data_IF_477092315296
#
_entry.id   IF_477092315296
#
_cell.length_a   1.000
_cell.length_b   1.000
_cell.length_c   1.000
_cell.angle_alpha   90.00
_cell.angle_beta   90.00
_cell.angle_gamma   90.00
#
_symmetry.space_group_name_H-M   'P 1'
#
loop_
_entity.id
_entity.type
_entity.pdbx_description
1 polymer ?
#
# COMPACT_ATOMS: atom_id res chain seq x y z
N UNK A 1 0.53 10.01 21.78
CA UNK A 1 1.07 10.51 20.44
C UNK A 1 0.55 9.48 19.49
N UNK A 2 0.23 9.82 18.55
CA UNK A 2 -0.65 8.86 16.98
C UNK A 2 1.14 7.90 16.65
N UNK A 3 -0.24 6.87 16.86
CA UNK A 3 0.62 5.83 16.01
C UNK A 3 1.83 6.15 14.95
N UNK A 4 2.76 5.36 14.68
CA UNK A 4 3.61 5.79 13.36
C UNK A 4 2.94 4.56 12.34
N UNK A 5 2.61 5.44 11.42
CA UNK A 5 2.09 4.71 9.93
C UNK A 5 3.67 4.20 9.61
N UNK A 6 3.78 2.72 8.64
CA UNK A 6 4.76 2.43 7.96
C UNK A 6 5.00 2.97 6.71
N UNK A 7 5.21 2.45 5.69
CA UNK A 7 5.33 2.53 4.44
C UNK A 7 3.91 2.85 3.92
N UNK A 8 3.56 4.15 3.74
CA UNK A 8 2.16 4.77 2.70
C UNK A 8 2.34 5.19 1.97
N UNK A 9 2.10 4.68 0.68
CA UNK A 9 1.78 5.23 -1.12
C UNK A 9 0.36 5.75 -1.08
N UNK A 10 0.09 6.82 -1.19
CA UNK A 10 -1.22 7.19 -1.45
C UNK A 10 -0.81 8.36 -3.02
N UNK A 11 -2.13 7.90 -3.85
CA UNK A 11 -1.92 8.84 -4.78
C UNK A 11 -0.75 8.46 -6.03
N UNK A 12 -0.04 8.23 -6.08
CA UNK A 12 1.37 8.15 -7.07
C UNK A 12 0.70 6.34 -7.59
N UNK A 13 1.67 6.81 -9.03
CA UNK A 13 1.52 5.95 -9.83
C UNK A 13 3.53 5.41 -10.26
N UNK A 14 3.64 4.09 -10.17
CA UNK A 14 4.75 3.63 -10.50
C UNK A 14 5.70 3.87 -9.57
N UNK A 15 5.61 3.10 -8.33
CA UNK A 15 5.87 2.82 -7.15
C UNK A 15 6.29 1.14 -6.51
N UNK A 16 7.69 1.34 -6.38
CA UNK A 16 8.15 -0.37 -5.71
C UNK A 16 8.94 0.14 -4.89
N UNK A 17 8.43 -1.48 -3.86
CA UNK A 17 8.62 -1.44 -2.32
C UNK A 17 9.47 -2.59 -2.32
N UNK A 18 10.63 -2.59 -2.28
CA UNK A 18 11.33 -4.03 -2.05
C UNK A 18 12.54 -3.84 -1.09
N UNK A 19 13.17 -4.91 -0.67
CA UNK A 19 14.41 -5.35 0.35
C UNK A 19 14.53 -3.98 1.46
N UNK A 20 13.46 -3.66 1.84
CA UNK A 20 12.73 -3.03 3.22
C UNK A 20 12.78 -4.01 3.93
N UNK A 21 13.55 -3.56 5.68
CA UNK A 21 12.90 -3.84 6.79
C UNK A 21 12.12 -3.10 7.87
N UNK A 22 10.95 -3.55 8.20
CA UNK A 22 10.33 -2.45 8.90
C UNK A 22 9.82 -3.81 10.12
N UNK A 23 10.17 -2.38 11.50
CA UNK A 23 10.40 -3.44 12.80
C UNK A 23 9.61 -2.60 14.13
N UNK A 24 9.28 -3.48 14.82
CA UNK A 24 8.15 -2.62 15.63
C UNK A 24 6.87 -1.71 15.47
N UNK A 25 6.41 -1.66 14.46
CA UNK A 25 5.46 -1.42 13.50
C UNK A 25 3.87 -1.66 13.90
N UNK A 26 3.40 -1.16 15.30
CA UNK A 26 1.72 -1.80 15.64
C UNK A 26 0.96 -1.60 14.99
N UNK A 27 0.93 -0.92 14.22
CA UNK A 27 -0.09 -0.82 12.98
C UNK A 27 0.15 -1.66 11.52
N UNK A 28 -0.20 -1.15 9.85
CA UNK A 28 -0.32 -2.17 8.33
C UNK A 28 1.72 -1.43 8.44
N UNK A 29 2.47 -2.39 8.15
CA UNK A 29 3.63 -1.96 8.19
C UNK A 29 3.82 -1.47 6.25
N UNK A 30 3.15 -1.98 5.59
CA UNK A 30 3.11 -1.33 4.18
C UNK A 30 1.64 -1.48 3.74
N UNK A 31 1.18 0.21 3.17
CA UNK A 31 -0.03 0.37 2.81
C UNK A 31 -0.51 1.12 1.41
N UNK A 32 -1.31 0.79 0.15
CA UNK A 32 -2.08 1.30 -0.65
C UNK A 32 -3.15 1.47 -0.33
N UNK A 33 -3.34 3.43 -0.44
CA UNK A 33 -4.35 4.20 -0.02
C UNK A 33 -4.36 4.93 -1.29
N UNK A 34 -6.17 5.53 -1.63
CA UNK A 34 -6.43 6.46 -2.21
C UNK A 34 -6.51 7.44 -1.41
N UNK A 35 -6.11 8.64 -2.21
CA UNK A 35 -6.63 10.10 -1.91
C UNK A 35 -8.19 10.11 -1.22
N UNK A 36 -8.04 10.62 0.14
CA UNK A 36 -9.60 10.71 0.57
C UNK A 36 -9.84 11.56 1.10
N UNK A 37 -8.92 12.99 0.95
CA UNK A 37 -10.19 14.32 1.14
C UNK A 37 -10.42 14.87 0.19
N UNK A 38 -10.97 15.94 -0.21
CA UNK A 38 -11.47 16.70 -1.42
C UNK A 38 -10.85 17.51 -1.95
N UNK A 39 -10.74 17.28 -3.07
CA UNK A 39 -9.58 18.00 -4.23
C UNK A 39 -10.47 18.04 -5.44
N UNK A 40 -10.08 19.85 -5.90
CA UNK A 40 -10.53 20.74 -7.04
C UNK A 40 -9.91 20.61 -7.90
N UNK A 41 -8.88 19.91 -8.36
CA UNK A 41 -8.09 19.92 -9.48
C UNK A 41 -8.58 18.65 -10.25
N UNK A 42 -9.40 18.60 -11.70
CA UNK A 42 -9.77 17.79 -12.08
C UNK A 42 -8.52 16.90 -12.84
N UNK A 43 -7.18 17.81 -13.07
CA UNK A 43 -6.02 16.83 -13.40
C UNK A 43 -5.21 15.91 -12.09
N UNK A 44 -6.14 16.00 -10.99
CA UNK A 44 -5.62 15.19 -9.65
C UNK A 44 -5.87 13.83 -9.80
N UNK A 45 -5.04 12.79 -10.30
CA UNK A 45 -5.51 11.32 -9.82
C UNK A 45 -5.40 11.07 -8.23
N UNK A 46 -6.29 10.65 -7.69
CA UNK A 46 -6.32 10.27 -6.66
C UNK A 46 -5.82 9.02 -6.35
N UNK A 47 -6.16 8.09 -6.81
CA UNK A 47 -5.53 6.46 -6.66
C UNK A 47 -3.86 6.09 -6.77
N UNK A 48 -3.92 5.73 -6.33
CA UNK A 48 -2.35 4.54 -6.42
C UNK A 48 -2.90 3.80 -7.47
N UNK A 49 -1.61 3.83 -8.61
CA UNK A 49 -1.74 2.81 -9.63
C UNK A 49 -0.25 2.27 -9.33
N UNK A 50 -0.31 1.14 -10.10
CA UNK A 50 1.23 0.07 -10.32
C UNK A 50 2.08 0.24 -8.79
N UNK A 51 1.46 0.31 -7.86
CA UNK A 51 2.44 -0.33 -6.73
C UNK A 51 2.85 -1.39 -6.52
N UNK A 52 3.64 -1.47 -6.25
CA UNK A 52 4.40 -3.19 -6.06
C UNK A 52 5.13 -3.38 -4.81
N UNK A 53 4.51 -4.16 -3.38
CA UNK A 53 4.67 -4.52 -2.55
C UNK A 53 5.48 -6.12 -2.52
N UNK A 54 7.24 -5.88 -2.84
CA UNK A 54 8.02 -7.17 -3.14
C UNK A 54 7.83 -8.13 -2.03
N UNK A 55 9.07 -8.10 -2.02
CA UNK A 55 10.13 -9.28 -0.93
C UNK A 55 10.52 -7.85 0.15
N UNK A 56 9.75 -7.85 1.38
CA UNK A 56 10.19 -6.89 2.27
C UNK A 56 10.21 -7.60 3.38
N UNK A 57 10.86 -7.12 4.66
CA UNK A 57 10.84 -7.98 6.11
C UNK A 57 10.36 -7.08 7.00
N UNK A 58 9.21 -8.21 7.76
CA UNK A 58 8.50 -7.74 8.75
C UNK A 58 8.91 -8.46 9.77
N UNK A 59 8.28 -7.44 10.96
CA UNK A 59 8.48 -8.63 12.16
C UNK A 59 6.46 -8.50 12.41
N UNK A 60 6.46 -9.69 13.72
CA UNK A 60 5.06 -9.42 14.00
C UNK A 60 4.04 -8.20 14.39
N UNK A 61 4.62 -7.24 13.53
CA UNK A 61 3.73 -6.02 14.03
C UNK A 61 2.57 -6.38 13.45
N UNK A 62 1.92 -4.92 13.67
CA UNK A 62 0.29 -4.87 13.18
C UNK A 62 -0.66 -5.79 14.19
N UNK A 63 -0.21 -5.71 15.46
CA UNK A 63 -1.63 -5.72 16.28
C UNK A 63 -2.07 -4.99 16.97
N UNK A 64 -1.85 -4.08 16.88
CA UNK A 64 -2.67 -2.57 17.63
C UNK A 64 -2.97 -1.52 15.82
N UNK A 65 -3.77 -1.82 14.96
CA UNK A 65 -4.33 -0.87 13.86
C UNK A 65 -4.85 0.20 14.58
N UNK A 66 -4.27 1.75 14.33
CA UNK A 66 -4.81 2.60 14.54
C UNK A 66 -6.42 2.99 13.45
N UNK A 67 -6.84 2.38 13.43
CA UNK A 67 -8.63 2.33 12.76
C UNK A 67 -9.78 2.44 13.38
N UNK A 68 -10.93 3.54 13.05
CA UNK A 68 -11.97 3.07 13.28
C UNK A 68 -12.35 1.71 13.38
N UNK A 69 -12.47 0.75 14.35
CA UNK A 69 -13.23 -0.78 14.40
C UNK A 69 -11.85 -1.80 13.94
N UNK A 70 -10.58 -1.43 14.37
CA UNK A 70 -9.20 -1.73 14.26
C UNK A 70 -9.18 -3.27 15.77
N UNK A 71 -10.35 -3.27 16.49
CA UNK A 71 -10.12 -4.37 17.82
C UNK A 71 -10.93 -5.58 16.63
N UNK A 72 -11.96 -5.28 16.22
CA UNK A 72 -12.95 -5.98 15.52
C UNK A 72 -12.11 -6.93 14.00
N UNK A 73 -11.15 -5.66 13.31
CA UNK A 73 -10.44 -6.54 12.19
C UNK A 73 -9.54 -7.52 12.99
N UNK A 74 -8.42 -7.26 14.04
CA UNK A 74 -7.82 -7.91 14.96
C UNK A 74 -8.25 -9.28 14.99
N UNK A 75 -9.62 -9.32 15.64
CA UNK A 75 -10.20 -10.29 16.20
C UNK A 75 -10.45 -11.35 14.47
N UNK A 76 -10.99 -11.02 13.53
CA UNK A 76 -11.40 -11.04 12.03
C UNK A 76 -9.93 -12.00 11.89
N UNK A 77 -8.96 -11.57 12.14
CA UNK A 77 -7.86 -11.92 11.77
C UNK A 77 -6.46 -12.56 12.16
N UNK A 78 -7.54 -13.28 13.44
CA UNK A 78 -7.03 -13.99 14.50
C UNK A 78 -5.44 -13.19 15.34
N UNK A 79 -5.67 -12.03 15.73
CA UNK A 79 -5.02 -11.00 16.40
C UNK A 79 -4.02 -10.15 16.04
N UNK A 80 -3.31 -10.86 15.16
CA UNK A 80 -2.47 -10.05 14.12
C UNK A 80 -3.17 -9.65 12.76
N UNK A 81 -2.94 -8.81 12.36
CA UNK A 81 -3.05 -8.30 10.29
C UNK A 81 -1.93 -8.67 9.90
N UNK A 82 -1.99 -9.10 8.46
CA UNK A 82 -1.63 -8.84 7.76
C UNK A 82 -0.81 -7.81 7.32
N UNK A 83 0.46 -7.93 6.95
CA UNK A 83 1.54 -6.71 6.76
C UNK A 83 1.28 -5.99 5.42
N UNK A 84 0.38 -6.33 4.62
CA UNK A 84 0.24 -5.44 3.50
C UNK A 84 -1.23 -4.89 3.49
N UNK A 85 -1.46 -3.90 3.02
CA UNK A 85 -3.06 -3.20 3.52
C UNK A 85 -3.50 -2.84 2.22
N UNK A 86 -4.43 -3.27 1.70
CA UNK A 86 -5.03 -2.37 0.62
C UNK A 86 -6.77 -1.26 1.09
N UNK A 87 -6.97 -0.50 0.29
CA UNK A 87 -8.34 -0.15 0.47
C UNK A 87 -9.34 -0.32 -0.19
N UNK A 88 -8.90 -1.28 -1.07
CA UNK A 88 -9.89 -1.37 -2.33
C UNK A 88 -10.27 -0.70 -3.57
N UNK A 89 -9.89 0.82 -3.78
CA UNK A 89 -9.81 1.55 -4.55
C UNK A 89 -8.51 1.17 -5.50
N UNK A 90 -9.31 1.53 -7.03
CA UNK A 90 -8.77 1.78 -8.39
C UNK A 90 -9.12 2.67 -9.11
N UNK A 91 -8.52 3.36 -10.25
CA UNK A 91 -9.16 4.18 -11.38
C UNK A 91 -10.24 3.43 -11.88
N UNK A 92 -9.77 2.15 -12.34
CA UNK A 92 -10.15 1.34 -13.63
C UNK A 92 -9.74 -0.51 -13.38
N UNK A 93 -10.37 -1.00 -14.37
CA UNK A 93 -10.63 -2.60 -14.01
C UNK A 93 -9.25 -2.88 -14.94
N UNK A 94 -8.52 -2.12 -15.54
CA UNK A 94 -7.23 -2.52 -16.37
C UNK A 94 -5.83 -2.24 -15.75
N UNK A 95 -6.34 -0.97 -14.85
CA UNK A 95 -5.15 -0.83 -13.83
C UNK A 95 -5.41 -0.64 -12.32
N UNK A 96 -3.84 -1.97 -12.19
CA UNK A 96 -4.56 -2.01 -11.11
C UNK A 96 -3.67 -1.32 -9.60
N UNK A 97 -4.28 -1.25 -8.48
CA UNK A 97 -3.45 0.11 -7.80
C UNK A 97 -2.66 -0.78 -7.04
N UNK A 98 -2.77 -1.77 -6.86
CA UNK A 98 -1.65 -2.52 -6.02
C UNK A 98 -1.59 -3.65 -6.72
N UNK A 99 0.28 -4.14 -6.69
CA UNK A 99 0.51 -5.34 -7.00
C UNK A 99 1.27 -6.23 -5.99
N UNK A 100 1.29 -7.36 -6.02
CA UNK A 100 2.31 -8.28 -4.76
C UNK A 100 3.09 -9.15 -5.28
N UNK A 101 3.94 -10.09 -5.09
CA UNK A 101 4.58 -11.13 -5.53
C UNK A 101 3.49 -12.51 -4.73
N UNK A 102 3.71 -13.33 -4.80
CA UNK A 102 3.01 -14.97 -4.62
C UNK A 102 3.27 -15.41 -3.58
N UNK A 103 2.31 -14.98 -2.44
CA UNK A 103 2.62 -15.54 -1.15
C UNK A 103 2.34 -14.91 -0.29
N UNK A 104 2.87 -13.37 -0.67
CA UNK A 104 3.11 -11.83 0.13
C UNK A 104 1.52 -11.56 0.86
N UNK A 105 1.83 -12.15 2.21
CA UNK A 105 0.53 -11.79 2.99
C UNK A 105 -0.27 -10.58 3.33
N UNK A 106 -1.49 -10.44 2.57
CA UNK A 106 -2.00 -9.10 2.84
C UNK A 106 -3.54 -9.23 3.14
N UNK A 107 -3.86 -7.99 3.37
CA UNK A 107 -5.71 -7.73 3.23
C UNK A 107 -6.09 -6.79 2.94
N UNK A 108 -7.47 -6.61 2.33
CA UNK A 108 -8.07 -5.58 1.66
C UNK A 108 -9.20 -4.85 2.61
N UNK A 109 -9.54 -3.76 2.43
CA UNK A 109 -10.86 -2.89 3.36
C UNK A 109 -12.07 -3.48 2.47
N UNK A 110 -11.46 -3.71 0.76
CA UNK A 110 -12.94 -3.73 0.30
C UNK A 110 -13.75 -2.59 0.07
N UNK A 111 -12.85 -1.22 0.07
CA UNK A 111 -13.78 0.00 -0.13
C UNK A 111 -14.49 -0.28 -1.85
N UNK A 112 -15.58 0.10 -2.24
CA UNK A 112 -16.24 0.37 -3.12
C UNK A 112 -16.13 1.99 -3.94
N UNK A 113 -15.84 2.50 -3.29
CA UNK A 113 -16.00 4.37 -3.36
C UNK A 113 -15.19 5.28 -2.29
N UNK A 114 -14.98 6.29 -3.32
CA UNK A 114 -14.06 7.51 -2.48
C UNK A 114 -15.05 8.09 -1.20
N UNK A 115 -14.51 8.36 -0.20
CA UNK A 115 -15.16 8.72 1.03
C UNK A 115 -16.25 7.72 1.44
N UNK A 116 -16.43 6.42 0.68
CA UNK A 116 -17.11 5.56 1.68
C UNK A 116 -16.77 5.22 3.03
N UNK A 117 -17.60 4.86 4.28
CA UNK A 117 -17.76 4.58 5.63
C UNK A 117 -16.72 3.62 5.92
N UNK A 118 -15.75 3.39 6.29
CA UNK A 118 -15.52 2.24 7.17
C UNK A 118 -16.10 1.16 7.89
N UNK A 119 -17.26 1.63 8.52
CA UNK A 119 -18.30 0.97 8.80
C UNK A 119 -19.54 0.16 7.66
N UNK A 120 -18.85 0.67 6.37
CA UNK A 120 -19.95 -0.21 5.54
C UNK A 120 -18.43 -0.85 4.74
N UNK A 121 -17.34 -0.92 5.26
CA UNK A 121 -16.32 -1.63 4.35
C UNK A 121 -16.17 -2.99 4.59
N UNK A 122 -15.75 -4.33 3.63
CA UNK A 122 -15.94 -5.56 3.99
C UNK A 122 -14.32 -6.24 3.81
N UNK A 123 -13.74 -5.90 5.10
CA UNK A 123 -12.74 -6.44 4.88
C UNK A 123 -12.34 -8.23 5.11
N UNK A 124 -11.32 -8.51 4.24
CA UNK A 124 -10.84 -9.79 3.81
C UNK A 124 -9.56 -10.00 3.25
N UNK A 125 -9.47 -11.22 2.46
CA UNK A 125 -7.74 -11.06 1.97
C UNK A 125 -7.60 -10.47 1.12
N UNK A 126 -6.10 -10.41 1.02
CA UNK A 126 -6.07 -9.27 -0.02
C UNK A 126 -6.09 -10.36 -1.38
N UNK A 127 -6.82 -9.47 -2.33
CA UNK A 127 -6.79 -9.91 -4.17
C UNK A 127 -6.37 -9.42 -5.09
N UNK A 128 -4.97 -9.06 -5.20
CA UNK A 128 -4.30 -8.46 -6.64
C UNK A 128 -3.86 -9.16 -7.21
N UNK A 129 -3.35 -8.77 -8.52
CA UNK A 129 -2.37 -9.49 -9.49
C UNK A 129 -1.15 -9.31 -8.84
N UNK A 130 -0.60 -10.88 -8.89
CA UNK A 130 0.77 -11.04 -9.05
C UNK A 130 1.54 -10.14 -10.04
N UNK A 131 2.79 -9.28 -9.24
CA UNK A 131 3.36 -8.87 -9.89
C UNK A 131 4.83 -9.99 -10.66
N UNK A 132 5.08 -10.32 -11.89
CA UNK A 132 5.47 -10.92 -12.75
C UNK A 132 6.71 -11.08 -13.56
N UNK A 133 6.91 -10.06 -13.69
CA UNK A 133 8.72 -9.50 -14.14
C UNK A 133 9.24 -8.36 -13.68
N UNK A 134 10.00 -8.45 -13.13
CA UNK A 134 11.48 -7.56 -12.32
C UNK A 134 11.18 -6.27 -13.54
N UNK A 135 11.17 -5.16 -12.85
CA UNK A 135 11.22 -3.96 -13.22
C UNK A 135 12.54 -3.77 -14.20
N UNK A 136 12.63 -3.35 -15.32
CA UNK A 136 13.62 -2.86 -15.90
C UNK A 136 14.31 -1.39 -15.46
N UNK A 137 15.22 -1.46 -14.63
CA UNK A 137 15.73 -0.54 -13.93
C UNK A 137 16.75 0.24 -15.39
N UNK A 138 16.59 0.49 -16.23
CA UNK A 138 17.28 0.30 -17.06
C UNK A 138 16.61 2.14 -17.24
N UNK A 139 17.82 3.58 -16.87
CA UNK A 139 17.17 4.66 -16.95
C UNK A 139 16.56 5.44 -15.86
N UNK A 140 16.75 4.48 -14.51
CA UNK A 140 16.31 4.45 -13.48
C UNK A 140 17.35 5.25 -12.55
N UNK A 141 17.23 6.63 -12.19
CA UNK A 141 18.90 7.12 -11.60
C UNK A 141 19.53 8.35 -12.19
N UNK A 142 20.06 9.10 -11.47
CA UNK A 142 21.11 10.71 -12.17
C UNK A 142 21.53 10.09 -13.55
N UNK A 143 21.12 10.87 -14.67
CA UNK A 143 21.69 11.19 -15.94
C UNK A 143 23.29 10.54 -15.85
N UNK A 144 23.97 10.53 -16.46
CA UNK A 144 25.45 10.10 -16.36
C UNK A 144 25.99 11.66 -16.44
N UNK A 145 25.58 12.65 -17.30
CA UNK A 145 25.47 14.08 -17.04
C UNK A 145 25.08 14.87 -16.04
N UNK A 146 24.82 14.33 -14.92
CA UNK A 146 24.34 14.92 -13.59
C UNK A 146 24.93 13.51 -12.56
N UNK A 147 26.08 12.88 -12.99
CA UNK A 147 26.94 12.06 -12.04
C UNK A 147 28.01 12.87 -12.34
N UNK A 148 28.23 13.09 -13.64
CA UNK A 148 29.64 14.56 -14.03
C UNK A 148 29.80 15.38 -13.30
N UNK A 149 28.96 15.92 -13.08
CA UNK A 149 28.36 17.17 -12.47
C UNK A 149 29.21 17.20 -10.73
N UNK A 150 29.17 16.17 -9.93
CA UNK A 150 29.37 15.89 -8.79
C UNK A 150 31.19 15.78 -8.42
N UNK A 151 31.98 15.99 -9.67
CA UNK A 151 33.39 16.10 -9.93
C UNK A 151 33.98 17.17 -9.82
#
# INVERSE_FOLDING_TARGET
MPRGTGIMVMANEQVWIEDNVVQDNPTAPFMGVAYTQQFDDARYNPFAREVVIADNVVDAGATDPDLPGGAMLLAAFGGTLPPNMWDGLQQDADTPALLTIPGNPGWSLNLSRQGQSLAEAQPGPLDVPAYGQPWAMDGIGAPAELEARLK
#
